data_IF_047363436041
#
_entry.id   IF_047363436041
#
_cell.length_a   1.000
_cell.length_b   1.000
_cell.length_c   1.000
_cell.angle_alpha   90.00
_cell.angle_beta   90.00
_cell.angle_gamma   90.00
#
_symmetry.space_group_name_H-M   'P 1'
#
loop_
_entity.id
_entity.type
_entity.pdbx_description
1 polymer ?
#
# COMPACT_ATOMS: atom_id res chain seq x y z
N UNK A 1 12.99 -8.34 19.97
CA UNK A 1 12.12 -8.51 19.58
C UNK A 1 12.33 -8.99 17.78
N UNK A 2 12.55 -10.36 17.94
CA UNK A 2 12.96 -10.70 16.39
C UNK A 2 12.05 -12.17 16.15
N UNK A 3 10.96 -12.35 16.08
CA UNK A 3 10.17 -13.69 15.07
C UNK A 3 9.37 -13.25 14.13
N UNK A 4 9.84 -12.14 13.10
CA UNK A 4 9.46 -11.98 12.00
C UNK A 4 9.20 -13.61 11.05
N UNK A 5 8.62 -13.96 10.66
CA UNK A 5 7.98 -15.62 9.90
C UNK A 5 8.65 -14.94 8.45
N UNK A 6 9.24 -16.04 7.96
CA UNK A 6 9.69 -15.87 6.67
C UNK A 6 8.69 -15.79 5.60
N UNK A 7 8.63 -15.21 4.36
CA UNK A 7 7.58 -14.98 3.63
C UNK A 7 7.09 -16.37 2.96
N UNK A 8 8.27 -17.46 2.36
CA UNK A 8 8.93 -18.49 1.66
C UNK A 8 7.59 -19.27 2.32
N UNK A 9 7.83 -19.74 3.72
CA UNK A 9 7.23 -20.62 4.35
C UNK A 9 6.11 -20.41 5.47
N UNK A 10 5.37 -19.14 5.41
CA UNK A 10 4.93 -18.73 6.78
C UNK A 10 3.45 -19.55 6.72
N UNK A 11 2.83 -20.12 5.94
CA UNK A 11 1.95 -21.08 6.32
C UNK A 11 2.38 -21.88 7.05
N UNK A 12 3.31 -22.77 6.62
CA UNK A 12 4.27 -23.60 6.97
C UNK A 12 4.72 -23.93 8.33
N UNK A 13 5.22 -23.19 8.65
CA UNK A 13 5.44 -22.47 10.17
C UNK A 13 4.33 -22.49 11.35
N UNK A 14 2.76 -22.05 10.48
CA UNK A 14 2.21 -21.50 11.51
C UNK A 14 1.50 -22.77 11.80
N UNK A 15 1.35 -23.76 10.81
CA UNK A 15 1.24 -25.16 10.64
C UNK A 15 1.88 -26.12 11.69
N UNK A 16 3.07 -26.11 11.30
CA UNK A 16 3.75 -26.97 12.34
C UNK A 16 3.71 -25.96 14.21
N UNK A 17 3.39 -25.35 14.13
CA UNK A 17 3.12 -25.00 15.44
C UNK A 17 2.03 -25.08 16.01
N UNK A 18 1.03 -24.89 15.13
CA UNK A 18 -0.27 -25.77 15.90
C UNK A 18 -0.51 -26.96 15.85
N UNK A 19 0.25 -28.20 14.94
CA UNK A 19 0.24 -29.21 15.26
C UNK A 19 0.95 -29.84 16.36
N UNK A 20 2.43 -29.46 16.31
CA UNK A 20 3.04 -29.32 18.03
C UNK A 20 2.24 -29.13 19.12
N UNK A 21 1.18 -28.05 19.51
CA UNK A 21 0.39 -27.91 20.48
C UNK A 21 -0.44 -29.37 20.00
N UNK A 22 -1.22 -29.28 19.42
CA UNK A 22 -2.32 -30.24 19.33
C UNK A 22 -1.50 -31.61 19.21
N UNK A 23 -0.53 -32.34 18.96
CA UNK A 23 0.07 -33.30 19.80
C UNK A 23 0.55 -33.67 20.98
N UNK A 24 0.55 -32.47 21.79
CA UNK A 24 1.24 -32.16 23.03
C UNK A 24 -0.20 -33.14 24.16
N UNK A 25 -1.55 -32.64 23.74
CA UNK A 25 -2.90 -32.93 24.29
C UNK A 25 -2.89 -33.70 23.94
N UNK A 26 -3.39 -34.16 22.49
CA UNK A 26 -3.69 -35.24 22.04
C UNK A 26 -3.13 -36.68 21.81
N UNK A 27 -3.07 -37.72 22.23
CA UNK A 27 -2.64 -39.00 22.41
C UNK A 27 -3.89 -40.00 21.94
N UNK A 28 -2.85 -40.98 20.60
CA UNK A 28 -3.67 -41.67 19.58
C UNK A 28 -4.97 -41.57 18.91
N UNK A 29 -4.78 -39.97 18.86
CA UNK A 29 -5.73 -39.18 17.79
C UNK A 29 -4.66 -38.70 16.25
N UNK A 30 -5.36 -39.37 14.94
CA UNK A 30 -4.31 -39.03 13.94
C UNK A 30 -4.89 -36.74 13.65
N UNK A 31 -4.04 -36.30 13.83
CA UNK A 31 -4.04 -34.97 13.18
C UNK A 31 -3.59 -34.29 11.47
N UNK A 32 -4.68 -33.94 11.18
CA UNK A 32 -4.65 -33.97 9.22
C UNK A 32 -4.94 -32.49 9.25
N UNK A 33 -4.32 -32.01 8.49
CA UNK A 33 -4.35 -30.87 7.76
C UNK A 33 -5.47 -30.61 6.74
N UNK A 34 -6.06 -30.96 6.22
CA UNK A 34 -6.95 -31.41 5.11
C UNK A 34 -8.23 -32.10 5.78
N UNK A 35 -9.47 -31.55 5.04
CA UNK A 35 -10.53 -32.21 5.30
C UNK A 35 -10.93 -33.70 4.47
N UNK A 36 -11.13 -34.24 5.87
CA UNK A 36 -11.24 -35.60 4.96
C UNK A 36 -12.76 -36.05 4.12
N UNK A 37 -12.33 -37.00 2.75
CA UNK A 37 -13.01 -37.13 1.43
C UNK A 37 -14.81 -37.30 2.50
N UNK A 38 -15.71 -36.96 1.70
CA UNK A 38 -17.17 -36.89 2.13
C UNK A 38 -17.27 -38.27 2.30
N UNK A 39 -17.12 -39.48 1.75
CA UNK A 39 -17.38 -40.52 1.10
C UNK A 39 -16.63 -41.55 2.18
N UNK A 40 -15.12 -41.32 2.37
CA UNK A 40 -14.59 -41.64 3.80
C UNK A 40 -14.33 -41.45 4.88
N UNK A 41 -15.35 -42.60 5.58
CA UNK A 41 -14.82 -42.57 7.33
C UNK A 41 -13.39 -42.73 7.80
N UNK A 42 -12.96 -41.38 8.06
CA UNK A 42 -11.48 -42.61 8.70
C UNK A 42 -11.27 -43.49 9.17
N UNK A 43 -10.62 -44.50 9.12
CA UNK A 43 -10.92 -45.53 10.05
C UNK A 43 -10.64 -45.38 11.27
N UNK A 44 -9.39 -44.13 12.18
CA UNK A 44 -9.18 -43.86 13.37
C UNK A 44 -9.93 -42.75 13.56
N UNK A 45 -10.31 -42.14 14.96
CA UNK A 45 -10.34 -40.87 15.50
C UNK A 45 -9.49 -39.81 14.75
N UNK A 46 -9.67 -38.82 14.02
CA UNK A 46 -9.30 -37.91 13.41
C UNK A 46 -9.59 -36.71 13.88
N UNK A 47 -8.56 -35.58 14.14
CA UNK A 47 -8.94 -33.94 14.31
C UNK A 47 -8.58 -33.55 12.84
N UNK A 48 -9.16 -32.80 12.27
CA UNK A 48 -9.24 -32.04 11.28
C UNK A 48 -9.11 -30.65 11.53
N UNK A 49 -7.73 -30.09 11.20
CA UNK A 49 -7.80 -28.40 11.17
C UNK A 49 -7.32 -28.24 9.55
N UNK A 50 -8.60 -27.66 9.50
CA UNK A 50 -8.22 -26.84 7.94
C UNK A 50 -8.62 -25.09 8.18
N UNK A 51 -7.24 -25.10 7.00
CA UNK A 51 -7.46 -23.47 7.05
C UNK A 51 -8.36 -22.57 5.84
N UNK A 52 -9.43 -22.13 6.38
CA UNK A 52 -10.63 -21.80 5.22
C UNK A 52 -10.45 -20.26 4.86
N UNK A 53 -9.29 -19.74 5.48
CA UNK A 53 -9.42 -18.45 5.06
C UNK A 53 -7.79 -17.75 5.27
N UNK A 54 -7.51 -16.65 4.68
CA UNK A 54 -5.90 -16.04 5.31
C UNK A 54 -6.12 -14.36 4.37
N UNK A 55 -6.24 -13.47 5.39
CA UNK A 55 -6.21 -12.17 4.99
C UNK A 55 -5.14 -11.22 6.16
N UNK A 56 -4.65 -10.24 5.45
CA UNK A 56 -4.07 -9.17 6.62
C UNK A 56 -5.23 -8.76 7.57
N UNK A 57 -4.65 -8.54 9.01
CA UNK A 57 -5.46 -8.11 9.87
C UNK A 57 -5.26 -6.49 9.90
N UNK A 58 -5.74 -5.97 9.50
CA UNK A 58 -6.01 -4.44 9.44
C UNK A 58 -5.85 -3.85 10.94
N UNK A 59 -6.67 -4.22 11.78
CA UNK A 59 -6.68 -3.59 12.77
C UNK A 59 -4.99 -3.88 13.78
N UNK A 60 -4.38 -4.40 13.39
CA UNK A 60 -2.80 -4.75 13.83
C UNK A 60 -2.01 -3.97 12.78
N UNK A 61 -2.33 -3.57 12.01
CA UNK A 61 -1.79 -2.29 10.87
C UNK A 61 -1.26 -1.12 11.57
N UNK A 62 -0.13 -1.09 11.89
CA UNK A 62 0.80 0.20 12.53
C UNK A 62 1.04 1.04 10.80
N UNK A 63 1.39 1.96 11.40
CA UNK A 63 1.89 3.27 10.08
C UNK A 63 3.82 3.07 10.31
N UNK A 64 3.86 2.08 10.26
CA UNK A 64 5.32 2.38 10.94
C UNK A 64 5.90 2.52 9.02
N UNK A 65 7.08 3.46 9.58
CA UNK A 65 7.96 4.00 7.95
C UNK A 65 8.88 2.61 7.78
N UNK A 66 9.37 2.61 6.66
CA UNK A 66 10.80 1.84 5.73
C UNK A 66 11.81 2.12 7.07
N UNK A 67 12.47 1.43 7.95
CA UNK A 67 14.37 1.88 8.85
C UNK A 67 14.83 1.47 7.57
N UNK A 68 15.79 2.86 8.05
CA UNK A 68 16.94 3.13 7.17
C UNK A 68 18.11 2.33 7.71
N UNK A 69 19.31 1.39 7.36
CA UNK A 69 20.07 1.17 7.66
C UNK A 69 21.21 2.04 6.80
N UNK A 70 22.03 2.95 7.85
CA UNK A 70 23.08 3.56 7.17
C UNK A 70 24.58 3.19 6.81
N UNK A 71 24.69 1.70 7.03
CA UNK A 71 26.02 0.94 7.01
C UNK A 71 25.87 0.53 5.94
N UNK A 72 24.85 -0.06 4.93
CA UNK A 72 24.71 -0.46 3.94
C UNK A 72 23.70 0.18 2.83
N UNK A 73 23.28 1.24 3.46
CA UNK A 73 22.50 1.82 2.44
C UNK A 73 21.30 1.64 1.93
N UNK A 74 20.53 0.17 2.73
CA UNK A 74 19.22 0.13 2.44
C UNK A 74 18.09 0.24 2.69
N UNK A 75 17.09 -0.03 2.72
CA UNK A 75 16.09 -0.02 3.53
C UNK A 75 15.51 -1.33 3.85
N UNK A 76 15.62 -1.21 5.08
CA UNK A 76 14.85 -2.96 5.90
C UNK A 76 13.47 -2.90 5.16
N UNK A 77 13.43 -4.06 4.83
CA UNK A 77 12.17 -4.85 4.98
C UNK A 77 10.73 -4.86 5.76
N UNK A 78 9.50 -4.22 5.73
CA UNK A 78 8.74 -3.67 6.29
C UNK A 78 8.02 -5.33 6.78
N UNK A 79 7.36 -6.00 7.76
CA UNK A 79 6.62 -6.70 8.02
C UNK A 79 4.79 -6.62 7.73
N UNK A 80 4.11 -7.56 7.62
CA UNK A 80 2.70 -7.58 7.48
C UNK A 80 2.18 -8.68 8.14
N UNK A 81 0.85 -8.49 8.93
CA UNK A 81 0.48 -8.90 10.46
C UNK A 81 -0.45 -9.97 9.00
N UNK A 82 -0.69 -10.88 9.03
CA UNK A 82 -1.58 -11.86 8.56
C UNK A 82 -2.17 -12.77 9.22
N UNK A 83 -3.46 -12.85 9.45
CA UNK A 83 -4.58 -13.95 9.98
C UNK A 83 -4.71 -15.05 9.46
N UNK A 84 -4.50 -15.76 9.83
CA UNK A 84 -4.81 -17.52 9.27
C UNK A 84 -5.93 -18.10 10.19
N UNK A 85 -7.12 -18.47 9.37
CA UNK A 85 -8.28 -18.54 10.12
C UNK A 85 -8.44 -20.43 10.09
N UNK A 86 -8.77 -20.59 10.88
CA UNK A 86 -8.38 -21.98 11.43
C UNK A 86 -9.92 -22.42 11.87
N UNK A 87 -10.44 -23.93 11.55
CA UNK A 87 -11.60 -24.43 11.61
C UNK A 87 -10.93 -26.11 12.21
N UNK A 88 -11.14 -25.97 13.19
CA UNK A 88 -11.06 -27.64 14.08
C UNK A 88 -12.10 -28.29 14.23
N UNK A 89 -12.16 -29.85 13.27
CA UNK A 89 -13.49 -30.33 13.49
C UNK A 89 -13.24 -32.03 13.95
N UNK A 90 -13.79 -32.54 14.49
CA UNK A 90 -13.59 -34.09 15.02
C UNK A 90 -13.96 -34.95 14.20
N UNK A 91 -13.54 -35.92 13.19
CA UNK A 91 -14.14 -36.97 12.75
C UNK A 91 -13.90 -38.41 13.54
N UNK A 92 -15.10 -39.44 13.73
CA UNK A 92 -15.12 -40.03 14.09
C UNK A 92 -15.55 -41.23 12.99
N UNK A 93 -15.01 -42.83 13.46
CA UNK A 93 -14.88 -43.39 12.50
C UNK A 93 -16.17 -44.56 12.48
N UNK A 94 -17.60 -44.12 13.66
CA UNK A 94 -18.37 -44.79 14.37
C UNK A 94 -19.41 -44.56 12.61
N UNK A 95 -20.20 -45.78 11.95
CA UNK A 95 -21.39 -45.11 11.35
C UNK A 95 -22.82 -44.83 11.79
N UNK A 96 -23.43 -43.90 12.01
CA UNK A 96 -24.46 -43.39 12.38
C UNK A 96 -25.32 -44.58 11.98
N UNK A 97 -26.41 -45.03 13.07
CA UNK A 97 -27.44 -45.25 13.71
C UNK A 97 -26.66 -47.04 14.27
N UNK A 98 -25.56 -47.50 14.80
CA UNK A 98 -25.40 -48.69 15.63
C UNK A 98 -25.83 -48.35 16.77
N UNK A 99 -26.97 -49.49 17.52
CA UNK A 99 -26.92 -49.73 18.62
C UNK A 99 -25.65 -49.41 19.87
N UNK A 100 -24.66 -49.79 19.35
CA UNK A 100 -23.42 -49.25 20.53
C UNK A 100 -22.62 -48.43 20.39
N UNK A 101 -23.09 -47.37 19.34
CA UNK A 101 -22.28 -45.98 19.08
C UNK A 101 -22.53 -45.08 20.36
N UNK A 102 -21.01 -45.25 21.49
CA UNK A 102 -21.32 -44.20 22.76
C UNK A 102 -21.19 -42.66 22.83
N UNK A 103 -21.28 -42.17 21.29
CA UNK A 103 -21.86 -40.97 20.59
C UNK A 103 -23.02 -40.19 20.98
N UNK A 104 -24.01 -40.96 21.71
CA UNK A 104 -25.25 -40.16 22.47
C UNK A 104 -25.29 -40.12 24.14
N UNK A 105 -24.45 -40.14 24.46
CA UNK A 105 -24.01 -39.92 25.92
C UNK A 105 -23.66 -38.46 26.05
N UNK A 106 -24.05 -37.97 27.47
CA UNK A 106 -23.11 -36.80 27.72
C UNK A 106 -21.47 -36.83 27.90
N UNK A 107 -21.01 -37.88 27.96
CA UNK A 107 -19.39 -38.45 27.67
C UNK A 107 -18.87 -38.73 26.86
N UNK A 108 -19.51 -38.32 25.57
CA UNK A 108 -19.22 -38.78 24.48
C UNK A 108 -17.70 -38.31 23.69
N UNK A 109 -17.57 -39.44 23.27
CA UNK A 109 -15.38 -39.37 22.83
C UNK A 109 -15.56 -38.08 22.03
N UNK A 110 -16.17 -37.39 21.30
CA UNK A 110 -16.67 -36.63 20.27
C UNK A 110 -15.90 -35.09 21.27
N UNK A 111 -16.96 -35.16 22.53
CA UNK A 111 -16.70 -33.74 23.48
C UNK A 111 -15.64 -34.25 24.39
N UNK A 112 -15.15 -34.76 24.64
CA UNK A 112 -13.94 -35.17 25.45
C UNK A 112 -12.40 -34.57 24.73
N UNK A 113 -12.75 -35.28 23.28
CA UNK A 113 -11.22 -35.04 22.63
C UNK A 113 -11.52 -33.27 22.25
N UNK A 114 -12.99 -33.03 21.86
CA UNK A 114 -13.14 -31.58 21.91
C UNK A 114 -13.07 -30.83 22.91
N UNK A 115 -13.10 -31.25 23.91
CA UNK A 115 -12.73 -30.38 24.94
C UNK A 115 -11.30 -30.35 25.60
N UNK A 116 -10.67 -31.41 25.33
CA UNK A 116 -9.10 -31.41 25.28
C UNK A 116 -8.70 -30.39 24.59
N UNK A 117 -8.77 -30.02 23.46
CA UNK A 117 -8.77 -29.40 22.39
C UNK A 117 -8.52 -27.54 22.47
N UNK A 118 -10.00 -27.90 23.08
CA UNK A 118 -10.37 -26.59 23.83
C UNK A 118 -9.12 -26.22 25.07
N UNK A 119 -9.10 -27.11 25.62
CA UNK A 119 -7.94 -26.78 26.83
C UNK A 119 -6.70 -26.26 26.32
N UNK A 120 -6.22 -27.27 25.27
CA UNK A 120 -4.80 -26.88 24.52
C UNK A 120 -4.95 -25.57 24.28
N UNK A 121 -6.35 -24.65 23.41
CA UNK A 121 -6.13 -23.65 22.44
C UNK A 121 -6.13 -22.55 23.63
N UNK A 122 -6.75 -22.97 24.75
CA UNK A 122 -7.50 -21.75 25.46
C UNK A 122 -5.95 -21.41 26.15
N UNK A 123 -5.22 -22.36 26.93
CA UNK A 123 -4.54 -22.39 27.65
C UNK A 123 -3.10 -22.37 26.44
N UNK A 124 -2.97 -22.47 25.30
CA UNK A 124 -1.61 -21.75 24.62
C UNK A 124 -2.37 -20.33 23.58
N UNK A 125 -2.35 -19.77 24.47
CA UNK A 125 -2.75 -18.27 23.73
C UNK A 125 -1.84 -17.53 22.97
N UNK A 126 -0.58 -17.43 23.23
CA UNK A 126 0.77 -17.70 22.64
C UNK A 126 1.22 -18.85 22.02
N UNK A 127 1.74 -18.69 20.61
CA UNK A 127 2.06 -19.96 20.12
C UNK A 127 3.70 -19.83 20.39
N UNK A 128 4.23 -20.98 21.33
CA UNK A 128 5.77 -20.78 21.81
C UNK A 128 6.77 -20.62 20.88
N UNK A 129 6.06 -21.43 19.73
CA UNK A 129 7.33 -21.11 18.11
C UNK A 129 7.42 -19.87 17.57
N UNK A 130 6.32 -18.75 17.60
CA UNK A 130 6.36 -17.96 17.37
C UNK A 130 5.85 -16.96 18.26
N UNK A 131 6.96 -16.36 19.30
CA UNK A 131 6.57 -15.53 19.97
C UNK A 131 6.66 -14.36 19.82
N UNK A 132 4.88 -13.13 19.64
CA UNK A 132 4.43 -12.63 18.81
C UNK A 132 3.30 -12.60 18.33
N UNK A 133 2.70 -13.92 17.87
CA UNK A 133 1.83 -14.09 17.36
C UNK A 133 0.26 -13.96 18.26
N UNK A 134 -0.19 -13.04 17.56
CA UNK A 134 -1.74 -12.67 18.44
C UNK A 134 -2.75 -13.77 18.38
N UNK A 135 -3.20 -14.29 18.86
CA UNK A 135 -4.31 -15.51 18.76
C UNK A 135 -5.55 -15.26 19.32
N UNK A 136 -6.95 -15.65 18.88
CA UNK A 136 -8.08 -15.63 18.74
C UNK A 136 -8.55 -16.69 19.10
N UNK A 137 -8.94 -17.21 20.28
CA UNK A 137 -9.75 -18.54 20.60
C UNK A 137 -11.07 -18.38 20.58
N UNK A 138 -11.64 -19.17 19.18
CA UNK A 138 -13.06 -18.52 19.58
C UNK A 138 -13.79 -17.06 19.80
N UNK A 139 -13.89 -16.67 17.96
CA UNK A 139 -14.00 -15.63 18.43
C UNK A 139 -15.76 -15.24 18.06
N UNK A 140 -16.35 -14.80 18.43
CA UNK A 140 -17.96 -15.07 18.74
C UNK A 140 -18.65 -14.34 17.26
N UNK A 141 -18.07 -14.56 15.77
CA UNK A 141 -18.11 -13.87 14.74
C UNK A 141 -19.07 -14.94 14.12
N UNK A 142 -19.22 -16.25 14.58
CA UNK A 142 -20.20 -17.49 13.78
C UNK A 142 -22.13 -17.13 14.13
N UNK A 143 -22.65 -16.84 13.24
CA UNK A 143 -23.56 -16.53 12.95
C UNK A 143 -23.98 -18.28 12.56
N UNK A 144 -24.56 -18.68 12.99
CA UNK A 144 -25.70 -19.86 12.61
C UNK A 144 -25.63 -20.56 11.29
N UNK A 145 -26.53 -19.31 10.82
CA UNK A 145 -26.52 -19.04 9.09
C UNK A 145 -25.33 -19.47 8.42
N UNK A 146 -24.15 -18.95 8.62
CA UNK A 146 -22.86 -19.31 8.02
C UNK A 146 -22.87 -20.86 7.91
N UNK A 147 -22.61 -21.20 9.62
CA UNK A 147 -22.06 -22.45 9.65
C UNK A 147 -22.89 -23.42 8.83
N UNK A 148 -24.33 -22.93 8.75
CA UNK A 148 -25.51 -23.83 8.28
C UNK A 148 -25.11 -24.76 6.64
N UNK A 149 -24.79 -23.08 5.81
CA UNK A 149 -24.16 -23.01 4.67
C UNK A 149 -22.64 -23.95 4.23
N UNK A 150 -21.80 -23.68 4.99
CA UNK A 150 -20.40 -24.61 5.33
C UNK A 150 -20.94 -25.61 5.91
N UNK A 151 -21.90 -26.24 6.49
CA UNK A 151 -21.66 -28.00 6.50
C UNK A 151 -23.03 -28.33 5.25
N UNK A 152 -23.71 -27.60 4.30
CA UNK A 152 -24.75 -28.41 3.39
C UNK A 152 -23.28 -28.38 2.27
N UNK A 153 -22.23 -27.59 2.07
CA UNK A 153 -21.30 -27.45 1.38
C UNK A 153 -20.40 -28.80 1.35
N UNK A 154 -20.26 -29.50 3.01
CA UNK A 154 -19.42 -30.86 2.88
C UNK A 154 -20.28 -31.64 3.56
N UNK A 155 -21.29 -31.72 2.83
CA UNK A 155 -22.24 -33.02 2.42
C UNK A 155 -23.40 -33.19 3.44
N UNK A 156 -24.21 -32.32 4.60
CA UNK A 156 -25.27 -32.37 5.12
C UNK A 156 -24.72 -32.69 6.40
N UNK A 157 -23.47 -33.09 6.69
CA UNK A 157 -23.78 -33.66 8.15
C UNK A 157 -22.76 -32.24 9.09
N UNK A 158 -23.81 -31.67 9.97
CA UNK A 158 -23.45 -30.88 10.78
C UNK A 158 -22.38 -31.30 12.23
N UNK A 159 -21.27 -31.03 12.18
CA UNK A 159 -20.37 -31.10 13.56
C UNK A 159 -19.63 -29.65 14.10
N UNK A 160 -19.40 -30.45 15.43
CA UNK A 160 -19.44 -29.19 16.52
C UNK A 160 -17.68 -28.81 15.74
N UNK A 161 -17.73 -27.33 15.50
CA UNK A 161 -16.45 -27.02 15.18
C UNK A 161 -15.66 -25.69 16.38
N UNK A 162 -14.65 -25.80 16.29
CA UNK A 162 -13.58 -24.61 16.58
C UNK A 162 -13.11 -24.23 15.87
N UNK A 163 -13.22 -22.45 16.02
CA UNK A 163 -12.49 -21.59 15.64
C UNK A 163 -11.58 -21.23 16.30
N UNK A 164 -10.06 -21.35 15.06
CA UNK A 164 -8.74 -20.49 16.04
C UNK A 164 -8.85 -19.80 14.55
N UNK A 165 -8.29 -18.64 15.35
CA UNK A 165 -7.47 -17.50 14.47
C UNK A 165 -6.14 -17.24 14.70
N UNK A 166 -5.03 -17.23 14.03
CA UNK A 166 -4.01 -16.64 14.30
C UNK A 166 -2.61 -15.75 13.08
N UNK A 167 -3.26 -14.60 14.44
CA UNK A 167 -2.17 -13.48 13.33
C UNK A 167 -0.60 -13.45 13.40
N UNK A 168 -0.34 -13.68 12.52
CA UNK A 168 1.16 -13.35 12.84
C UNK A 168 1.96 -12.62 11.90
N UNK A 169 3.41 -12.17 12.54
CA UNK A 169 4.22 -11.20 11.21
C UNK A 169 4.83 -11.68 10.70
N UNK A 170 4.57 -11.39 9.07
CA UNK A 170 5.45 -11.96 7.56
C UNK A 170 6.36 -11.10 7.71
N UNK A 171 7.79 -11.47 7.21
CA UNK A 171 8.10 -10.08 6.41
C UNK A 171 7.95 -10.19 5.19
N UNK A 172 8.10 -8.72 4.66
CA UNK A 172 8.05 -8.56 3.35
C UNK A 172 9.41 -9.27 2.53
N UNK A 173 9.05 -9.38 1.08
CA UNK A 173 10.70 -9.51 0.04
C UNK A 173 10.99 -8.21 0.45
N UNK A 174 12.27 -8.70 0.30
CA UNK A 174 13.67 -7.60 0.47
C UNK A 174 14.02 -6.55 -1.04
N UNK A 175 13.00 -5.48 -1.38
CA UNK A 175 13.50 -5.46 -2.48
C UNK A 175 14.62 -4.24 -2.39
N UNK A 176 15.96 -4.63 -2.59
CA UNK A 176 16.91 -3.67 -2.70
C UNK A 176 17.02 -2.81 -3.11
N UNK A 177 16.35 -1.47 -2.94
CA UNK A 177 16.33 -0.31 -2.77
C UNK A 177 17.24 0.64 -2.40
N UNK A 178 18.61 0.53 -3.06
CA UNK A 178 19.95 1.47 -2.47
C UNK A 178 19.72 2.63 -2.38
N UNK A 179 19.57 3.45 -0.71
CA UNK A 179 19.30 5.18 -0.73
C UNK A 179 20.62 5.77 -0.29
N UNK A 180 21.39 6.47 -1.06
CA UNK A 180 22.51 7.24 -0.14
C UNK A 180 21.78 7.96 0.65
N UNK A 181 22.53 7.88 2.00
CA UNK A 181 23.01 8.92 3.09
C UNK A 181 22.91 10.16 2.62
N UNK A 182 22.04 11.55 3.34
CA UNK A 182 22.41 12.48 3.48
C UNK A 182 23.88 12.67 4.32
N UNK A 183 24.58 12.98 3.31
CA UNK A 183 26.04 13.20 3.72
C UNK A 183 26.21 14.93 4.45
N UNK A 184 25.96 15.77 3.48
CA UNK A 184 26.23 17.16 4.17
C UNK A 184 24.66 18.05 3.24
N UNK A 185 23.96 18.82 4.34
CA UNK A 185 23.09 19.70 4.46
C UNK A 185 23.96 21.22 4.15
N UNK A 186 23.76 21.45 3.25
CA UNK A 186 23.92 23.08 2.39
C UNK A 186 22.97 24.03 2.09
N UNK A 187 22.89 25.23 3.20
CA UNK A 187 21.68 25.93 2.96
C UNK A 187 22.30 27.73 2.86
N UNK A 188 21.20 28.29 1.68
CA UNK A 188 21.88 29.80 1.15
C UNK A 188 20.33 30.63 1.87
N UNK A 189 20.55 31.55 2.35
CA UNK A 189 19.33 32.76 2.49
C UNK A 189 20.00 34.04 1.65
N UNK A 190 18.92 34.36 0.77
CA UNK A 190 18.90 34.86 -0.34
C UNK A 190 17.76 36.00 -0.11
N UNK A 191 17.89 37.41 -0.24
CA UNK A 191 17.16 38.41 -0.28
C UNK A 191 16.33 38.27 -1.67
N UNK A 192 14.92 38.06 -1.32
CA UNK A 192 13.59 37.88 -1.83
C UNK A 192 13.85 39.26 -2.70
N UNK A 193 13.63 39.89 -4.22
CA UNK A 193 12.94 40.87 -4.31
C UNK A 193 11.22 41.06 -4.07
N UNK A 194 11.25 41.96 -4.18
CA UNK A 194 9.80 43.03 -3.83
C UNK A 194 8.70 42.41 -4.81
N UNK A 195 9.43 41.66 -6.31
CA UNK A 195 8.71 41.83 -7.37
C UNK A 195 7.74 40.42 -6.78
N UNK A 196 6.36 40.09 -6.66
CA UNK A 196 5.80 39.14 -7.02
C UNK A 196 6.04 38.06 -8.89
N UNK A 197 6.00 37.22 -8.35
CA UNK A 197 5.70 36.27 -9.38
C UNK A 197 4.86 36.57 -10.40
N UNK A 198 2.98 36.70 -9.48
CA UNK A 198 1.87 37.17 -10.23
C UNK A 198 2.11 38.48 -11.41
N UNK A 199 3.14 40.02 -10.38
CA UNK A 199 3.21 41.03 -11.02
C UNK A 199 4.11 40.65 -13.01
N UNK A 200 5.12 39.79 -12.50
CA UNK A 200 6.17 39.63 -13.77
C UNK A 200 5.31 38.75 -14.53
N UNK A 201 4.45 37.69 -14.41
CA UNK A 201 3.36 37.26 -15.15
C UNK A 201 2.55 37.72 -15.54
N UNK A 202 2.05 38.83 -14.99
CA UNK A 202 1.00 39.90 -15.93
C UNK A 202 1.73 40.66 -17.26
N UNK A 203 3.02 41.27 -16.40
CA UNK A 203 3.89 41.83 -17.21
C UNK A 203 3.82 41.79 -18.68
N UNK A 204 4.71 40.80 -18.72
CA UNK A 204 5.30 39.44 -19.45
C UNK A 204 4.07 39.43 -20.44
N UNK A 205 2.80 38.85 -19.57
CA UNK A 205 1.49 38.40 -20.50
C UNK A 205 0.92 39.72 -21.57
N UNK A 206 0.97 40.84 -20.98
CA UNK A 206 1.11 42.24 -21.26
C UNK A 206 1.64 42.08 -22.62
N UNK A 207 3.43 41.64 -22.41
CA UNK A 207 4.14 42.22 -23.32
C UNK A 207 4.22 41.54 -24.70
N UNK A 208 3.47 39.62 -24.24
CA UNK A 208 3.69 38.85 -25.46
C UNK A 208 1.93 39.34 -26.16
N UNK A 209 1.12 39.97 -25.63
CA UNK A 209 -0.36 40.56 -26.32
C UNK A 209 0.19 41.76 -27.32
N UNK A 210 1.05 42.38 -26.61
CA UNK A 210 1.53 43.86 -27.17
C UNK A 210 2.10 43.10 -28.76
N UNK A 211 3.31 42.33 -28.66
CA UNK A 211 4.59 42.20 -29.17
C UNK A 211 3.69 40.62 -30.49
N UNK A 212 2.29 40.30 -30.49
CA UNK A 212 1.47 40.04 -30.96
C UNK A 212 0.70 40.60 -32.09
N UNK A 213 0.61 41.95 -31.41
CA UNK A 213 -0.04 42.95 -32.56
C UNK A 213 -1.27 43.69 -31.35
N UNK A 214 -1.30 43.38 -30.19
CA UNK A 214 -2.35 43.95 -29.59
C UNK A 214 -4.04 44.22 -29.78
N UNK A 215 -4.31 42.72 -30.80
CA UNK A 215 -5.94 43.38 -30.81
C UNK A 215 -6.32 42.07 -29.96
N UNK A 216 -8.19 42.43 -30.17
CA UNK A 216 -8.45 41.53 -29.09
C UNK A 216 -9.02 39.76 -29.38
N UNK A 217 -8.95 40.08 -31.07
CA UNK A 217 -8.13 38.88 -31.33
C UNK A 217 -7.56 38.00 -30.89
N UNK A 218 -6.28 38.35 -30.84
CA UNK A 218 -4.59 38.00 -29.82
C UNK A 218 -5.15 37.86 -28.68
N UNK A 219 -5.99 38.69 -27.93
CA UNK A 219 -6.21 38.21 -26.35
C UNK A 219 -7.50 36.92 -26.02
N UNK A 220 -8.29 36.74 -26.95
CA UNK A 220 -9.11 35.50 -26.91
C UNK A 220 -8.21 34.14 -27.51
N UNK A 221 -6.79 34.46 -28.15
CA UNK A 221 -5.86 33.15 -28.48
C UNK A 221 -5.38 33.20 -27.41
N UNK A 222 -4.54 34.01 -26.58
CA UNK A 222 -3.68 33.96 -25.41
C UNK A 222 -4.64 33.57 -24.40
N UNK A 223 -5.67 33.79 -24.44
CA UNK A 223 -6.58 33.31 -22.99
C UNK A 223 -6.99 32.03 -22.39
N UNK A 224 -5.92 31.05 -23.06
CA UNK A 224 -6.27 29.62 -22.36
C UNK A 224 -4.58 29.47 -22.25
N UNK A 225 -3.66 30.27 -22.76
CA UNK A 225 -2.32 30.28 -22.48
C UNK A 225 -1.59 30.66 -20.95
N UNK A 226 -1.29 29.57 -20.41
CA UNK A 226 -0.69 29.98 -19.11
C UNK A 226 0.92 30.48 -19.43
N UNK A 227 1.41 31.48 -18.64
CA UNK A 227 2.44 32.38 -18.66
C UNK A 227 3.10 32.32 -16.92
N UNK A 228 4.23 31.10 -16.32
CA UNK A 228 4.67 30.83 -15.08
C UNK A 228 5.74 30.93 -14.94
N UNK A 229 6.39 31.91 -14.42
CA UNK A 229 7.77 32.59 -14.01
C UNK A 229 8.58 31.36 -12.85
N UNK A 230 9.89 31.07 -13.16
CA UNK A 230 11.07 30.57 -11.88
C UNK A 230 11.92 31.65 -11.91
N UNK A 231 12.45 32.40 -10.95
CA UNK A 231 13.81 32.40 -10.59
C UNK A 231 14.92 31.30 -11.39
N UNK A 232 15.72 32.17 -12.09
CA UNK A 232 16.66 31.49 -12.56
C UNK A 232 17.86 31.51 -11.75
N UNK A 233 18.43 30.54 -11.49
CA UNK A 233 19.57 30.12 -10.62
C UNK A 233 20.75 30.98 -10.04
N UNK A 234 21.13 31.31 -11.37
CA UNK A 234 22.06 32.52 -11.54
C UNK A 234 22.21 33.48 -10.44
N UNK A 235 23.45 34.24 -10.34
CA UNK A 235 23.30 35.53 -9.31
C UNK A 235 22.50 36.43 -9.88
N UNK A 236 22.02 36.71 -9.17
CA UNK A 236 21.18 38.16 -9.51
C UNK A 236 22.36 39.30 -8.65
N UNK A 237 23.11 39.22 -9.45
CA UNK A 237 24.76 40.51 -8.86
C UNK A 237 23.98 41.52 -9.01
N UNK A 238 23.37 41.90 -9.70
CA UNK A 238 22.78 43.16 -10.72
C UNK A 238 21.52 43.26 -10.56
N UNK A 239 21.57 44.60 -9.14
CA UNK A 239 20.70 44.99 -8.35
C UNK A 239 18.97 45.42 -9.33
N UNK A 240 19.36 45.74 -10.78
CA UNK A 240 18.60 46.41 -11.64
C UNK A 240 17.98 45.10 -12.44
N UNK A 241 18.33 43.99 -12.63
CA UNK A 241 18.07 43.34 -13.50
C UNK A 241 17.91 41.84 -12.98
N UNK A 242 16.36 41.25 -13.03
CA UNK A 242 16.14 39.76 -12.41
C UNK A 242 15.60 38.35 -13.96
N UNK A 243 16.86 37.74 -13.67
CA UNK A 243 17.01 36.39 -14.53
C UNK A 243 15.27 34.94 -14.05
N UNK A 244 15.04 35.26 -15.43
CA UNK A 244 13.44 34.61 -14.98
C UNK A 244 13.04 33.17 -16.09
N UNK A 245 13.27 32.05 -15.59
CA UNK A 245 12.59 31.34 -16.73
C UNK A 245 11.48 31.25 -16.77
N UNK A 246 11.41 31.11 -17.95
CA UNK A 246 9.33 31.36 -18.42
C UNK A 246 9.22 30.04 -18.99
N UNK A 247 8.13 29.14 -18.38
CA UNK A 247 7.23 28.87 -18.55
C UNK A 247 6.13 28.81 -19.27
N UNK A 248 6.02 28.01 -20.27
CA UNK A 248 4.70 28.63 -21.57
C UNK A 248 3.41 27.18 -21.22
N UNK A 249 2.44 27.59 -21.13
CA UNK A 249 1.79 25.92 -21.46
C UNK A 249 0.37 26.29 -21.62
N UNK A 250 -0.44 25.90 -22.00
CA UNK A 250 -1.90 25.37 -22.71
C UNK A 250 -1.98 25.46 -23.88
N UNK A 251 -3.01 26.14 -24.55
CA UNK A 251 -4.05 25.90 -25.71
C UNK A 251 -4.24 27.61 -26.15
N UNK A 252 -3.40 27.21 -27.96
CA UNK A 252 -3.54 28.39 -28.47
C UNK A 252 -3.96 28.01 -30.02
N UNK A 253 -4.71 28.67 -31.14
CA UNK A 253 -4.94 28.64 -32.29
C UNK A 253 -3.51 27.85 -33.05
N UNK A 254 -3.66 27.36 -33.92
CA UNK A 254 -2.55 27.19 -34.76
C UNK A 254 -2.01 27.89 -35.64
N UNK A 255 -2.58 28.97 -35.90
CA UNK A 255 -2.08 30.05 -36.77
C UNK A 255 -1.06 31.19 -35.54
N UNK A 256 -1.37 31.08 -33.89
CA UNK A 256 -0.51 32.10 -33.29
C UNK A 256 0.37 30.90 -32.45
N UNK A 257 0.75 29.87 -32.77
CA UNK A 257 1.56 28.99 -31.92
C UNK A 257 2.85 29.36 -32.77
N UNK A 258 3.58 29.39 -34.11
CA UNK A 258 4.50 29.64 -34.24
C UNK A 258 4.89 31.04 -34.29
N UNK A 259 3.92 32.02 -34.26
CA UNK A 259 4.06 33.42 -33.75
C UNK A 259 4.61 33.80 -32.30
N UNK A 260 3.79 32.38 -31.30
CA UNK A 260 4.08 33.10 -30.34
C UNK A 260 5.88 32.35 -30.35
N UNK A 261 6.10 31.33 -30.76
CA UNK A 261 7.57 30.70 -30.57
C UNK A 261 8.55 31.75 -31.24
N UNK A 262 8.27 32.28 -31.66
CA UNK A 262 9.00 33.12 -32.38
C UNK A 262 9.60 34.29 -31.39
N UNK A 263 8.34 34.54 -30.97
CA UNK A 263 8.52 36.02 -30.24
C UNK A 263 9.03 35.44 -28.94
N UNK A 264 9.01 34.28 -28.25
CA UNK A 264 9.37 33.77 -27.41
C UNK A 264 10.73 33.69 -27.21
N UNK A 265 11.52 33.29 -28.76
CA UNK A 265 12.89 33.05 -29.45
C UNK A 265 13.91 33.98 -29.12
N UNK A 266 12.85 35.33 -29.70
CA UNK A 266 13.25 36.52 -29.49
C UNK A 266 13.65 37.05 -28.28
N UNK A 267 12.73 36.78 -27.02
CA UNK A 267 13.31 37.51 -26.07
C UNK A 267 14.15 36.51 -24.93
N UNK A 268 14.32 34.94 -25.26
CA UNK A 268 15.52 34.55 -24.92
C UNK A 268 16.85 35.17 -25.81
N UNK A 269 17.18 35.53 -26.75
CA UNK A 269 17.95 35.50 -28.01
C UNK A 269 18.78 36.89 -27.33
N UNK A 270 17.67 38.11 -27.61
CA UNK A 270 17.75 39.60 -27.12
C UNK A 270 18.64 39.52 -25.72
N UNK A 271 18.86 38.74 -24.81
CA UNK A 271 19.97 39.13 -23.58
C UNK A 271 19.72 40.71 -22.85
N UNK A 272 18.31 41.29 -23.24
CA UNK A 272 17.77 42.37 -22.19
C UNK A 272 16.63 42.37 -21.94
N UNK A 273 16.39 43.25 -21.08
CA UNK A 273 15.20 43.31 -20.77
C UNK A 273 13.74 43.69 -20.96
N UNK A 274 13.19 42.20 -21.22
CA UNK A 274 12.13 41.63 -22.42
C UNK A 274 10.86 43.31 -21.29
N UNK A 275 10.44 42.90 -20.30
CA UNK A 275 9.68 44.14 -19.37
C UNK A 275 10.55 45.16 -18.38
N UNK A 276 10.47 45.81 -18.13
CA UNK A 276 10.77 46.89 -16.65
C UNK A 276 9.74 46.98 -15.61
N UNK A 277 9.42 46.25 -14.81
CA UNK A 277 8.77 46.68 -13.56
C UNK A 277 9.21 47.39 -12.12
N UNK A 278 9.00 48.19 -11.81
CA UNK A 278 9.81 49.40 -10.89
C UNK A 278 11.31 49.28 -11.01
N UNK A 279 11.49 49.79 -12.08
CA UNK A 279 13.21 50.11 -12.57
C UNK A 279 13.87 48.88 -12.25
N UNK A 280 13.14 47.60 -12.03
CA UNK A 280 14.03 46.06 -12.73
C UNK A 280 13.56 45.57 -13.83
N UNK A 281 14.60 44.98 -14.56
CA UNK A 281 14.35 45.18 -15.78
C UNK A 281 14.30 42.90 -15.63
N UNK A 282 13.11 42.47 -16.37
CA UNK A 282 13.41 41.07 -16.32
C UNK A 282 13.66 40.38 -17.34
N UNK A 283 14.97 39.72 -17.20
CA UNK A 283 15.13 39.16 -18.63
C UNK A 283 14.95 37.59 -18.68
N UNK A 284 14.81 37.28 -19.90
CA UNK A 284 14.10 35.69 -19.83
C UNK A 284 15.43 34.73 -20.76
N UNK A 285 16.44 34.15 -20.08
CA UNK A 285 17.60 33.82 -20.51
C UNK A 285 16.97 32.19 -20.93
N UNK A 286 15.93 31.52 -19.97
CA UNK A 286 15.42 30.17 -20.78
C UNK A 286 13.47 30.39 -21.16
N UNK A 287 13.30 29.82 -22.26
CA UNK A 287 12.11 29.33 -22.03
C UNK A 287 11.45 27.52 -22.04
N UNK A 288 10.56 27.30 -21.51
CA UNK A 288 10.18 26.53 -21.85
C UNK A 288 8.47 26.06 -22.24
N UNK A 289 8.61 26.36 -24.01
CA UNK A 289 7.46 25.83 -24.39
C UNK A 289 6.68 24.90 -24.98
N UNK A 290 6.84 23.44 -24.48
CA UNK A 290 7.10 22.11 -24.95
C UNK A 290 5.47 21.48 -24.42
N UNK A 291 4.78 22.57 -23.42
CA UNK A 291 3.63 22.24 -23.16
C UNK A 291 2.70 23.02 -23.47
N UNK A 292 2.92 24.09 -24.63
CA UNK A 292 2.16 25.10 -25.33
C UNK A 292 1.87 24.29 -26.55
N UNK A 293 0.34 23.76 -26.80
CA UNK A 293 -0.33 23.04 -27.96
C UNK A 293 -0.85 23.82 -28.91
N UNK A 294 -1.16 24.07 -30.26
CA UNK A 294 -2.14 24.61 -31.04
C UNK A 294 -3.10 23.69 -31.85
N UNK A 295 -4.42 23.97 -31.56
CA UNK A 295 -5.68 23.65 -31.72
C UNK A 295 -5.73 24.31 -33.25
N UNK A 296 -5.74 23.02 -34.35
CA UNK A 296 -6.56 24.25 -35.60
C UNK A 296 -8.12 24.23 -35.23
N UNK A 297 -9.02 24.95 -35.64
CA UNK A 297 -10.72 24.51 -35.63
C UNK A 297 -10.80 23.57 -36.66
N UNK A 298 -11.75 22.61 -36.21
CA UNK A 298 -12.70 21.81 -36.67
C UNK A 298 -13.38 22.73 -37.48
#
# INVERSE_FOLDING_TARGET
MTNIINPNNAIVEVNNALNEILSQHLNDIDIRFDLPEMDSTPSDPTVSVFLYDIHEDLQLRSAEPKSYNPTNGFLLSGWVNISYNYLITYWHSCKPGGSDCPDSKPDNQAAQVMTTILNALVNNRQLPKIPGAYTRVIPPQENLNSLGNFWQALGNRPRLSLLYSITAPVKLQDIKETIKPVSQISTSVDQKSNLDNSQINQALFSKLCADLGGTEDVRLALAKVNLTTKPAKENNEDQNNQNVILEVSGITHSDYLPKIKDILSRWKNSHSAVVTINNIGITVPEDKSDKLTGVQNL
#
